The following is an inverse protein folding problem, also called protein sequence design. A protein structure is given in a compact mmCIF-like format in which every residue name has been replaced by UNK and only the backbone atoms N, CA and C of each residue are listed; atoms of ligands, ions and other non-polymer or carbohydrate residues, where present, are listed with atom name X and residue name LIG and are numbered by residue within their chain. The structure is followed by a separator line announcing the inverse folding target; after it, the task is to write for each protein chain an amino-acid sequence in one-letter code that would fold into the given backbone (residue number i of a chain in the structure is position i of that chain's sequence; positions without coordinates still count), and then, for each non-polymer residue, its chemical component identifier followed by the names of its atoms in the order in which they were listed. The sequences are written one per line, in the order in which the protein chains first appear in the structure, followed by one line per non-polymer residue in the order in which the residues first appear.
data_IF_459829287457
#
_entry.id   IF_459829287457
#
_cell.length_a   1.000
_cell.length_b   1.000
_cell.length_c   1.000
_cell.angle_alpha   90.00
_cell.angle_beta   90.00
_cell.angle_gamma   90.00
#
_symmetry.space_group_name_H-M   'P 1'
#
loop_
_entity.id
_entity.type
_entity.pdbx_description
1 polymer ?
#
# COMPACT_ATOMS: atom_id res chain seq x y z
N UNK A 1 68.11 11.64 -6.63
CA UNK A 1 67.19 10.60 -5.68
C UNK A 1 67.78 10.56 -4.06
N UNK A 2 68.56 10.90 -3.13
CA UNK A 2 69.23 10.95 -2.01
C UNK A 2 68.61 11.74 -1.18
N UNK A 3 68.33 12.99 -1.82
CA UNK A 3 67.71 14.46 -1.53
C UNK A 3 66.00 14.18 -1.12
N UNK A 4 65.35 12.89 -2.06
CA UNK A 4 63.96 12.92 -1.94
C UNK A 4 63.52 11.88 -0.93
N UNK A 5 64.39 11.51 -0.62
CA UNK A 5 64.58 10.34 0.43
C UNK A 5 64.58 10.46 1.62
N UNK A 6 65.36 11.56 2.00
CA UNK A 6 65.94 12.63 2.99
C UNK A 6 65.00 13.73 3.15
N UNK A 7 64.04 13.67 2.27
CA UNK A 7 63.08 14.78 2.91
C UNK A 7 61.88 13.56 3.21
N UNK A 8 61.79 12.62 2.37
CA UNK A 8 60.69 11.66 2.67
C UNK A 8 61.08 11.09 4.48
N UNK A 9 61.97 10.84 4.51
CA UNK A 9 62.85 10.22 6.25
C UNK A 9 61.96 11.48 7.17
N UNK A 10 62.64 12.60 6.77
CA UNK A 10 62.61 13.77 7.35
C UNK A 10 60.88 14.43 7.84
N UNK A 11 60.25 13.64 6.97
CA UNK A 11 58.36 14.10 6.74
C UNK A 11 57.92 12.61 8.15
N UNK A 12 58.68 11.91 7.68
CA UNK A 12 58.24 10.37 8.88
C UNK A 12 58.66 10.63 10.22
N UNK A 13 59.44 11.20 9.99
CA UNK A 13 60.34 11.59 11.60
C UNK A 13 60.04 12.64 12.16
N UNK A 14 59.03 13.23 11.74
CA UNK A 14 58.87 14.52 12.25
C UNK A 14 57.05 14.44 12.31
N UNK A 15 56.61 13.81 12.73
CA UNK A 15 55.02 13.94 12.72
C UNK A 15 54.61 15.03 13.23
N UNK A 16 53.50 15.80 12.46
CA UNK A 16 53.26 17.03 13.31
C UNK A 16 51.95 16.39 13.60
N UNK A 17 51.61 17.03 14.65
CA UNK A 17 50.43 16.28 15.61
C UNK A 17 49.18 16.81 14.89
N UNK A 18 48.79 16.43 14.16
CA UNK A 18 47.57 16.53 13.64
C UNK A 18 46.37 16.15 14.63
N UNK A 19 45.86 16.91 15.29
CA UNK A 19 44.55 17.39 16.08
C UNK A 19 43.38 16.66 15.15
N UNK A 20 43.56 15.55 14.71
CA UNK A 20 42.35 15.30 14.37
C UNK A 20 41.20 14.60 15.34
N UNK A 21 40.53 15.70 15.93
CA UNK A 21 39.26 15.18 16.60
C UNK A 21 38.28 14.21 15.82
N UNK A 22 38.29 13.10 15.81
CA UNK A 22 37.65 12.16 15.83
C UNK A 22 36.52 11.99 16.96
N UNK A 23 35.55 12.82 16.86
CA UNK A 23 34.23 13.16 17.73
C UNK A 23 33.75 12.03 18.30
N UNK A 24 33.22 11.77 19.09
CA UNK A 24 32.85 10.92 19.79
C UNK A 24 31.77 9.97 18.84
N UNK A 25 31.20 10.37 18.13
CA UNK A 25 29.98 10.26 16.62
C UNK A 25 31.17 9.31 16.11
N UNK A 26 32.23 9.50 16.04
CA UNK A 26 32.76 8.24 14.81
C UNK A 26 32.88 6.79 15.37
N UNK A 27 33.37 6.69 16.86
CA UNK A 27 33.45 5.37 17.63
C UNK A 27 32.06 5.09 17.57
N UNK A 28 30.98 5.92 18.34
CA UNK A 28 29.83 5.86 18.31
C UNK A 28 29.17 4.93 16.67
N UNK A 29 29.39 5.64 15.59
CA UNK A 29 29.09 5.20 14.53
C UNK A 29 29.14 3.77 14.26
N UNK A 30 30.89 3.06 14.73
CA UNK A 30 31.62 2.33 14.26
C UNK A 30 31.15 1.17 15.46
N UNK A 31 30.91 1.48 16.13
CA UNK A 31 30.23 0.36 17.43
C UNK A 31 29.05 0.30 17.18
N UNK A 32 28.09 1.18 16.57
CA UNK A 32 26.79 0.86 16.58
C UNK A 32 26.37 0.21 14.71
N UNK A 33 27.36 0.76 13.84
CA UNK A 33 27.06 0.00 12.79
C UNK A 33 27.86 -1.87 12.72
N UNK A 34 29.08 -2.14 13.71
CA UNK A 34 29.69 -3.52 14.42
C UNK A 34 28.88 -3.99 14.77
N UNK A 35 27.71 -3.57 15.95
CA UNK A 35 26.84 -4.50 16.69
C UNK A 35 26.21 -4.70 15.83
N UNK A 36 25.58 -3.98 14.77
CA UNK A 36 23.95 -4.13 13.86
C UNK A 36 24.41 -5.15 13.27
N UNK A 37 25.37 -5.01 12.97
CA UNK A 37 26.39 -6.62 11.48
C UNK A 37 26.34 -7.45 12.63
N UNK A 38 26.87 -7.19 14.46
CA UNK A 38 27.05 -8.34 14.60
C UNK A 38 25.65 -9.49 15.41
N UNK A 39 25.08 -8.54 15.86
CA UNK A 39 23.22 -9.11 15.77
C UNK A 39 22.97 -9.61 14.90
N UNK A 40 22.90 -8.89 13.80
CA UNK A 40 22.53 -9.72 12.30
C UNK A 40 23.26 -11.29 11.79
N UNK A 41 24.39 -10.72 12.25
CA UNK A 41 24.76 -12.78 12.27
C UNK A 41 24.81 -13.50 12.97
N UNK A 42 24.30 -12.89 14.21
CA UNK A 42 23.91 -14.04 15.45
C UNK A 42 22.91 -14.30 15.33
N UNK A 43 21.79 -13.35 14.96
CA UNK A 43 20.17 -13.80 14.32
C UNK A 43 19.77 -14.48 13.24
N UNK A 44 20.83 -14.57 12.15
CA UNK A 44 21.17 -15.05 11.19
C UNK A 44 21.66 -16.85 11.24
N UNK A 45 22.60 -16.62 11.98
CA UNK A 45 23.41 -18.07 12.73
C UNK A 45 22.05 -18.95 13.52
N UNK A 46 21.46 -18.03 14.48
CA UNK A 46 20.09 -18.74 15.29
C UNK A 46 19.16 -18.84 14.35
N UNK A 47 18.55 -18.33 13.08
CA UNK A 47 17.60 -18.72 12.35
C UNK A 47 18.13 -20.18 11.63
N UNK A 48 19.52 -19.89 11.16
CA UNK A 48 20.03 -20.95 10.25
C UNK A 48 19.88 -22.54 11.14
N UNK A 49 20.72 -22.38 12.40
CA UNK A 49 20.94 -23.28 13.45
C UNK A 49 19.40 -24.01 13.64
N UNK A 50 18.34 -23.30 14.36
CA UNK A 50 17.33 -23.33 14.50
C UNK A 50 16.34 -23.92 13.33
N UNK A 51 16.82 -23.63 11.73
CA UNK A 51 15.58 -23.81 10.51
C UNK A 51 15.76 -25.43 10.33
N UNK A 52 16.75 -26.15 10.47
CA UNK A 52 15.91 -27.30 10.18
C UNK A 52 14.85 -28.08 11.83
N UNK A 53 15.32 -27.95 12.64
CA UNK A 53 14.45 -28.23 13.80
C UNK A 53 13.24 -27.59 13.67
N UNK A 54 12.70 -26.27 13.32
CA UNK A 54 11.54 -25.79 12.74
C UNK A 54 11.04 -26.22 12.05
N UNK A 55 12.00 -26.52 10.48
CA UNK A 55 11.12 -27.31 9.61
C UNK A 55 10.83 -28.64 9.99
N UNK A 56 11.39 -29.26 11.08
CA UNK A 56 10.99 -31.19 11.28
C UNK A 56 9.54 -30.62 12.23
N UNK A 57 9.91 -29.80 13.30
CA UNK A 57 8.33 -29.75 14.01
C UNK A 57 7.62 -29.35 12.84
N UNK A 58 7.39 -28.09 12.10
CA UNK A 58 6.47 -27.86 10.72
C UNK A 58 6.35 -29.01 10.18
N UNK A 59 6.87 -30.05 9.89
CA UNK A 59 6.58 -30.91 9.08
C UNK A 59 5.41 -32.43 10.19
N UNK A 60 6.25 -32.18 11.54
CA UNK A 60 5.45 -33.06 12.55
C UNK A 60 3.82 -32.40 12.85
N UNK A 61 3.75 -31.24 13.17
CA UNK A 61 2.85 -30.28 13.44
C UNK A 61 2.36 -30.19 12.37
N UNK A 62 2.17 -30.51 11.08
CA UNK A 62 2.24 -30.37 10.02
C UNK A 62 0.42 -31.29 10.16
N UNK A 63 -0.61 -31.21 10.29
CA UNK A 63 -1.58 -32.08 10.29
C UNK A 63 -1.64 -32.29 9.01
N UNK A 64 -1.15 -33.55 8.81
CA UNK A 64 -1.54 -34.16 7.18
C UNK A 64 -3.01 -34.10 6.58
N UNK A 65 -3.29 -33.20 5.60
CA UNK A 65 -4.78 -33.11 5.14
C UNK A 65 -5.24 -34.74 5.17
N UNK A 66 -6.25 -35.26 5.53
CA UNK A 66 -6.84 -36.75 6.29
C UNK A 66 -7.09 -37.00 4.48
N UNK A 67 -6.59 -37.68 3.46
CA UNK A 67 -7.03 -38.80 2.65
C UNK A 67 -6.25 -37.86 1.73
N UNK A 68 -6.32 -39.00 0.45
CA UNK A 68 -5.82 -38.72 -0.85
C UNK A 68 -6.50 -37.75 -1.54
N UNK A 69 -5.70 -36.80 -1.83
CA UNK A 69 -6.70 -35.64 -2.28
C UNK A 69 -6.78 -36.22 -3.94
N UNK A 70 -7.97 -35.54 -4.40
CA UNK A 70 -8.58 -35.59 -5.78
C UNK A 70 -7.96 -35.52 -6.35
N UNK A 71 -7.80 -33.48 -6.32
CA UNK A 71 -7.53 -33.08 -7.08
C UNK A 71 -5.77 -32.50 -6.85
N UNK A 72 -4.68 -31.86 -7.67
CA UNK A 72 -3.38 -31.12 -7.27
C UNK A 72 -3.52 -30.07 -6.79
N UNK A 73 -4.78 -29.29 -7.36
CA UNK A 73 -5.01 -27.70 -7.47
C UNK A 73 -6.19 -27.46 -7.67
N UNK A 74 -6.23 -26.40 -7.17
CA UNK A 74 -8.01 -25.76 -7.11
C UNK A 74 -7.79 -24.17 -7.31
N UNK A 75 -8.45 -23.88 -8.30
CA UNK A 75 -8.18 -22.19 -8.67
C UNK A 75 -9.43 -21.39 -9.14
N UNK A 76 -9.75 -20.35 -7.77
CA UNK A 76 -10.88 -19.88 -7.95
C UNK A 76 -10.44 -18.29 -8.51
N UNK A 77 -11.33 -18.07 -9.59
CA UNK A 77 -11.24 -17.14 -10.24
C UNK A 77 -12.77 -16.13 -9.86
N UNK A 78 -12.47 -15.09 -9.10
CA UNK A 78 -13.70 -13.97 -9.41
C UNK A 78 -13.75 -12.85 -9.83
N UNK A 79 -14.84 -12.80 -10.52
CA UNK A 79 -15.38 -11.39 -11.27
C UNK A 79 -16.56 -10.72 -10.70
N UNK A 80 -16.08 -9.78 -10.10
CA UNK A 80 -16.68 -8.70 -9.84
C UNK A 80 -18.17 -8.17 -10.66
N UNK A 81 -19.33 -8.15 -10.24
CA UNK A 81 -20.35 -7.51 -10.94
C UNK A 81 -20.67 -8.22 -12.36
N UNK A 82 -20.29 -9.74 -12.13
CA UNK A 82 -20.62 -10.72 -13.92
C UNK A 82 -22.14 -10.88 -13.65
N UNK A 83 -22.46 -9.97 -14.89
CA UNK A 83 -23.81 -10.60 -14.53
C UNK A 83 -24.14 -12.15 -15.76
N UNK A 84 -24.55 -12.80 -14.78
CA UNK A 84 -25.07 -14.27 -15.26
C UNK A 84 -25.94 -14.16 -17.13
N UNK A 85 -27.00 -13.46 -16.83
CA UNK A 85 -27.99 -13.25 -18.41
C UNK A 85 -26.60 -12.47 -19.34
N UNK A 86 -26.15 -11.53 -19.35
CA UNK A 86 -24.90 -10.90 -20.02
C UNK A 86 -23.68 -12.01 -20.35
N UNK A 87 -23.32 -12.44 -19.08
CA UNK A 87 -22.08 -13.76 -19.69
C UNK A 87 -23.15 -14.40 -20.16
N UNK A 88 -24.41 -15.05 -20.18
CA UNK A 88 -24.83 -16.05 -21.36
C UNK A 88 -25.11 -15.20 -22.68
N UNK A 89 -25.39 -14.37 -22.81
CA UNK A 89 -25.24 -13.58 -24.32
C UNK A 89 -24.54 -13.46 -24.65
N UNK A 90 -23.02 -13.19 -24.19
CA UNK A 90 -21.82 -13.06 -24.70
C UNK A 90 -21.18 -14.10 -25.30
N UNK A 91 -21.62 -15.21 -24.44
CA UNK A 91 -21.09 -16.51 -24.65
C UNK A 91 -22.10 -17.19 -26.14
N UNK A 92 -23.13 -16.99 -25.93
CA UNK A 92 -23.88 -17.09 -27.32
C UNK A 92 -23.21 -15.94 -28.76
N UNK A 93 -23.36 -14.77 -28.42
CA UNK A 93 -22.36 -13.97 -29.47
C UNK A 93 -21.06 -14.53 -29.78
N UNK A 94 -20.07 -15.38 -29.10
CA UNK A 94 -18.92 -15.58 -29.35
C UNK A 94 -17.79 -15.09 -29.01
N UNK A 95 -18.09 -14.17 -28.24
CA UNK A 95 -17.40 -13.32 -26.99
C UNK A 95 -16.79 -13.50 -25.95
N UNK A 96 -16.90 -14.80 -25.17
CA UNK A 96 -16.37 -15.45 -24.51
C UNK A 96 -16.26 -16.58 -24.63
N UNK A 97 -15.44 -17.00 -25.49
CA UNK A 97 -14.67 -18.49 -25.89
C UNK A 97 -14.24 -19.21 -24.88
N UNK A 98 -13.32 -18.50 -23.93
CA UNK A 98 -13.01 -19.50 -22.72
C UNK A 98 -14.00 -19.53 -21.90
N UNK A 99 -15.15 -19.08 -21.61
CA UNK A 99 -16.35 -19.24 -20.46
C UNK A 99 -17.24 -20.26 -21.16
N UNK A 100 -17.02 -20.58 -22.39
CA UNK A 100 -17.89 -21.58 -23.45
C UNK A 100 -17.38 -22.65 -23.56
N UNK A 101 -16.25 -22.77 -23.38
CA UNK A 101 -15.17 -24.35 -23.09
C UNK A 101 -15.56 -24.61 -21.84
N UNK A 102 -15.18 -24.07 -20.47
CA UNK A 102 -15.68 -24.14 -18.77
C UNK A 102 -17.00 -24.52 -18.76
N UNK A 103 -17.83 -24.13 -19.60
CA UNK A 103 -19.54 -24.43 -19.58
C UNK A 103 -19.56 -25.91 -19.94
N UNK A 104 -18.99 -26.19 -21.07
CA UNK A 104 -18.92 -27.43 -21.98
C UNK A 104 -18.29 -28.60 -21.26
N UNK A 105 -17.48 -28.23 -20.76
CA UNK A 105 -16.68 -29.20 -20.08
C UNK A 105 -16.82 -29.06 -18.27
N UNK A 106 -17.75 -28.76 -18.16
CA UNK A 106 -17.96 -28.29 -16.86
C UNK A 106 -19.46 -27.85 -16.07
N UNK A 107 -19.26 -27.13 -15.20
CA UNK A 107 -21.23 -27.20 -14.82
C UNK A 107 -21.21 -25.70 -14.69
N UNK A 108 -21.89 -24.94 -15.63
CA UNK A 108 -22.61 -23.54 -15.40
C UNK A 108 -23.56 -23.41 -14.88
N UNK A 109 -23.83 -22.68 -13.90
CA UNK A 109 -25.37 -22.70 -13.01
C UNK A 109 -25.59 -21.18 -12.56
N UNK A 110 -26.56 -20.80 -12.36
CA UNK A 110 -26.94 -19.56 -11.99
C UNK A 110 -26.40 -19.36 -10.37
N UNK A 111 -26.01 -18.61 -9.75
CA UNK A 111 -25.67 -18.65 -8.50
C UNK A 111 -26.34 -17.44 -7.69
N UNK A 112 -27.47 -17.63 -6.95
CA UNK A 112 -28.48 -16.28 -6.00
C UNK A 112 -27.16 -15.55 -5.26
N UNK A 113 -27.26 -14.32 -5.24
CA UNK A 113 -25.76 -13.26 -4.39
C UNK A 113 -26.40 -13.11 -3.25
N UNK A 114 -25.99 -12.42 -2.18
CA UNK A 114 -26.44 -12.60 -1.41
C UNK A 114 -27.24 -11.26 -0.88
N UNK A 115 -27.70 -11.16 0.32
CA UNK A 115 -28.72 -9.76 0.86
C UNK A 115 -28.03 -8.97 1.53
N UNK A 116 -27.99 -7.62 1.39
CA UNK A 116 -27.76 -6.94 0.39
C UNK A 116 -26.83 -7.48 -0.53
N UNK A 117 -26.75 -6.96 -2.03
CA UNK A 117 -26.17 -7.89 -3.16
C UNK A 117 -25.15 -6.68 -3.43
N UNK A 118 -24.23 -6.42 -2.45
CA UNK A 118 -23.71 -5.62 -2.79
C UNK A 118 -21.88 -6.56 -2.58
N UNK A 119 -20.73 -5.93 -3.22
CA UNK A 119 -19.48 -6.76 -3.20
C UNK A 119 -19.13 -6.82 -1.90
N UNK A 120 -18.58 -5.86 -1.02
CA UNK A 120 -18.28 -6.42 -0.06
C UNK A 120 -19.17 -7.11 1.06
N UNK A 121 -20.24 -7.29 1.13
CA UNK A 121 -21.21 -8.72 1.46
C UNK A 121 -21.28 -9.64 1.14
N UNK A 122 -21.52 -10.13 -0.54
CA UNK A 122 -21.04 -10.86 -1.14
C UNK A 122 -19.68 -11.60 -0.85
N UNK A 123 -18.81 -10.50 -1.19
CA UNK A 123 -17.15 -11.53 -1.13
C UNK A 123 -16.91 -12.24 0.24
N UNK A 124 -16.89 -11.18 1.51
CA UNK A 124 -17.25 -11.57 2.73
C UNK A 124 -17.99 -13.28 3.10
N UNK A 125 -19.19 -13.19 2.53
CA UNK A 125 -19.96 -13.87 2.48
C UNK A 125 -19.31 -15.55 1.79
N UNK A 126 -18.66 -15.28 0.67
CA UNK A 126 -17.89 -16.17 -0.05
C UNK A 126 -17.20 -16.97 0.55
N UNK A 127 -16.01 -15.79 1.33
CA UNK A 127 -14.90 -16.40 1.94
C UNK A 127 -15.16 -17.37 3.57
N UNK A 128 -16.42 -16.47 3.99
CA UNK A 128 -16.57 -17.34 5.33
C UNK A 128 -17.50 -18.27 5.01
N UNK A 129 -18.15 -18.49 4.83
CA UNK A 129 -19.60 -19.16 4.13
C UNK A 129 -20.78 -19.10 4.94
N UNK A 130 -20.71 -17.89 5.92
CA UNK A 130 -22.12 -17.71 6.63
C UNK A 130 -22.29 -16.19 6.02
N UNK A 131 -23.61 -16.37 6.42
CA UNK A 131 -24.68 -14.93 6.12
C UNK A 131 -23.80 -13.69 6.40
N UNK A 132 -24.26 -12.26 6.17
CA UNK A 132 -24.06 -11.17 7.13
C UNK A 132 -24.37 -10.46 8.16
N UNK A 133 -25.70 -11.17 8.65
CA UNK A 133 -25.39 -11.21 9.99
C UNK A 133 -24.30 -11.72 10.94
N UNK A 134 -23.64 -12.42 10.63
CA UNK A 134 -22.78 -13.78 11.07
C UNK A 134 -21.08 -12.94 10.93
N UNK A 135 -20.90 -12.29 9.83
CA UNK A 135 -19.68 -11.78 8.97
C UNK A 135 -19.72 -10.01 9.45
N UNK A 136 -20.86 -9.60 9.93
CA UNK A 136 -20.71 -7.94 9.80
C UNK A 136 -20.55 -7.06 9.10
N UNK A 137 -20.58 -7.63 7.96
CA UNK A 137 -20.52 -6.50 6.79
C UNK A 137 -21.91 -6.35 6.19
N UNK A 138 -22.16 -5.24 5.79
CA UNK A 138 -23.68 -5.09 5.27
C UNK A 138 -23.67 -3.27 4.21
N UNK A 139 -22.43 -3.57 3.67
CA UNK A 139 -22.00 -1.90 3.29
C UNK A 139 -20.73 -1.74 2.84
N UNK A 140 -20.28 -0.97 2.08
CA UNK A 140 -18.81 -0.18 1.94
C UNK A 140 -18.85 0.84 3.29
N UNK A 141 -19.86 1.51 3.78
CA UNK A 141 -19.33 2.36 4.45
C UNK A 141 -20.24 1.99 5.94
N UNK A 142 -20.24 1.92 6.55
CA UNK A 142 -21.16 1.77 7.98
C UNK A 142 -21.80 3.24 8.88
N UNK A 143 -22.78 3.17 9.81
CA UNK A 143 -23.19 4.54 10.56
C UNK A 143 -22.26 4.56 11.82
N UNK A 144 -21.77 5.35 12.08
CA UNK A 144 -21.41 5.51 13.37
C UNK A 144 -22.38 6.16 14.35
N UNK A 145 -22.86 4.81 15.38
CA UNK A 145 -24.34 5.17 15.80
C UNK A 145 -24.53 6.26 16.49
N UNK A 146 -23.38 7.04 17.41
CA UNK A 146 -23.40 7.99 18.77
C UNK A 146 -23.66 9.50 17.53
N UNK A 147 -23.20 9.75 16.27
CA UNK A 147 -22.52 11.17 15.63
C UNK A 147 -23.67 11.12 14.12
N UNK A 148 -23.85 9.50 13.84
CA UNK A 148 -24.32 9.66 12.18
C UNK A 148 -23.32 9.75 11.43
N UNK A 149 -21.91 9.83 11.41
CA UNK A 149 -21.15 10.08 10.43
C UNK A 149 -20.80 8.44 9.96
N UNK A 150 -20.28 8.96 8.49
CA UNK A 150 -20.04 7.31 7.59
C UNK A 150 -18.81 6.91 8.22
N UNK A 151 -18.24 5.23 8.51
CA UNK A 151 -17.19 5.05 8.51
C UNK A 151 -16.60 3.71 7.78
N UNK A 152 -15.10 3.31 7.38
CA UNK A 152 -15.27 2.58 6.31
C UNK A 152 -15.93 0.97 7.13
N UNK A 153 -16.91 -0.05 6.82
CA UNK A 153 -16.76 -1.15 7.04
C UNK A 153 -16.17 -2.45 7.34
N UNK A 154 -15.11 -2.05 6.43
CA UNK A 154 -14.40 -2.89 5.98
C UNK A 154 -12.97 -3.16 7.39
N UNK A 155 -12.63 -2.12 7.37
CA UNK A 155 -11.92 -1.79 8.10
C UNK A 155 -11.44 -0.51 8.70
N UNK A 156 -11.11 -0.79 10.31
CA UNK A 156 -10.79 0.65 11.20
C UNK A 156 -9.74 1.36 10.80
N UNK A 157 -9.52 2.84 11.02
CA UNK A 157 -7.95 2.95 11.66
C UNK A 157 -8.18 4.14 12.31
N UNK A 158 -7.16 3.84 13.62
CA UNK A 158 -7.64 4.78 14.75
C UNK A 158 -5.75 5.18 14.98
N UNK A 159 -5.57 6.38 14.98
CA UNK A 159 -4.99 6.89 16.05
C UNK A 159 -3.89 6.21 17.26
N UNK A 160 -2.51 5.96 17.28
CA UNK A 160 -2.30 5.48 18.56
C UNK A 160 -3.09 5.81 19.85
N UNK A 161 -3.01 5.21 20.51
CA UNK A 161 -4.08 5.46 21.78
C UNK A 161 -3.30 6.53 23.28
N UNK A 162 -2.07 6.71 23.10
CA UNK A 162 -1.41 7.78 23.92
C UNK A 162 -0.18 8.30 22.76
N UNK A 163 -0.65 10.07 23.50
CA UNK A 163 0.09 10.73 22.85
C UNK A 163 0.41 11.55 24.04
N UNK A 164 1.83 12.68 23.92
CA UNK A 164 2.51 13.09 24.44
C UNK A 164 2.26 14.98 24.14
N UNK A 165 1.97 16.00 24.84
CA UNK A 165 2.18 16.90 24.63
C UNK A 165 3.11 17.88 24.98
N UNK A 166 4.10 18.39 23.91
CA UNK A 166 5.42 18.75 24.40
C UNK A 166 4.96 20.15 23.44
N UNK A 167 4.67 21.28 23.82
CA UNK A 167 4.22 23.28 23.42
C UNK A 167 3.40 22.68 22.66
N UNK A 168 3.77 23.06 20.83
CA UNK A 168 2.79 23.07 20.21
C UNK A 168 2.48 21.78 19.39
N UNK A 169 3.82 20.44 20.06
CA UNK A 169 3.52 19.36 19.17
C UNK A 169 3.04 18.56 20.17
N UNK A 170 1.95 17.33 19.18
CA UNK A 170 1.60 15.84 19.98
C UNK A 170 2.20 14.92 19.22
N UNK A 171 3.00 14.12 20.41
CA UNK A 171 3.70 13.04 20.03
C UNK A 171 3.13 12.24 20.45
N UNK A 172 2.88 11.00 18.93
CA UNK A 172 2.16 9.68 19.22
C UNK A 172 2.95 8.77 19.88
N UNK A 173 2.54 8.42 21.25
CA UNK A 173 3.38 7.42 21.58
C UNK A 173 2.73 5.69 21.29
N UNK A 174 3.23 5.23 20.39
CA UNK A 174 2.67 3.89 19.49
C UNK A 174 2.81 3.78 18.43
N UNK A 175 2.16 2.55 18.03
CA UNK A 175 1.35 2.45 16.38
C UNK A 175 0.24 3.02 16.29
N UNK A 176 -0.51 3.47 15.27
CA UNK A 176 -1.47 3.19 14.48
C UNK A 176 -2.55 2.08 15.06
N UNK A 177 -3.52 1.83 14.68
CA UNK A 177 -4.00 0.20 15.21
C UNK A 177 -5.38 0.42 14.02
N UNK A 178 -4.96 -1.01 13.02
CA UNK A 178 -5.83 -1.39 12.02
C UNK A 178 -6.16 -2.56 12.24
N UNK A 179 -7.94 -2.24 12.44
CA UNK A 179 -8.64 -3.44 12.57
C UNK A 179 -9.83 -4.02 11.50
N UNK A 180 -9.27 -5.11 11.15
CA UNK A 180 -10.58 -5.71 10.33
C UNK A 180 -11.93 -5.83 11.10
N UNK A 181 -12.94 -5.10 10.18
CA UNK A 181 -14.28 -5.51 10.45
C UNK A 181 -15.00 -6.45 10.32
N UNK A 182 -14.66 -7.04 9.56
CA UNK A 182 -15.17 -8.47 9.44
C UNK A 182 -15.28 -9.73 10.10
N UNK A 183 -16.31 -10.00 10.33
CA UNK A 183 -16.28 -11.48 11.36
C UNK A 183 -16.26 -12.89 10.69
N UNK A 184 -15.74 -13.94 11.28
CA UNK A 184 -16.25 -15.55 10.76
C UNK A 184 -14.55 -15.60 10.09
N UNK A 185 -13.98 -17.04 10.02
CA UNK A 185 -12.94 -17.34 9.79
C UNK A 185 -12.93 -17.79 7.80
N UNK A 186 -12.61 -17.15 7.47
CA UNK A 186 -12.29 -17.41 5.82
C UNK A 186 -12.18 -18.94 5.64
N UNK A 187 -12.68 -19.72 4.76
CA UNK A 187 -12.14 -20.94 3.80
C UNK A 187 -10.86 -21.35 4.50
N UNK A 188 -9.74 -20.56 3.69
CA UNK A 188 -8.52 -20.77 3.69
C UNK A 188 -7.43 -20.35 4.38
N UNK A 189 -8.27 -20.13 5.95
CA UNK A 189 -7.54 -20.58 7.32
C UNK A 189 -7.57 -21.71 7.52
N UNK A 190 -9.39 -22.54 7.09
CA UNK A 190 -9.42 -23.78 7.63
C UNK A 190 -7.97 -24.84 6.48
N UNK A 191 -8.41 -24.13 5.53
CA UNK A 191 -7.16 -25.01 4.48
C UNK A 191 -5.71 -24.91 5.22
N UNK A 192 -5.28 -23.69 5.40
CA UNK A 192 -4.08 -23.72 6.18
C UNK A 192 -3.77 -24.61 7.30
N UNK A 193 -4.91 -24.69 8.81
CA UNK A 193 -4.73 -25.59 9.20
C UNK A 193 -4.39 -26.86 9.28
N UNK A 194 -5.04 -27.19 7.87
CA UNK A 194 -4.97 -28.20 7.51
C UNK A 194 -4.18 -28.75 6.52
N UNK A 195 -3.05 -28.37 6.64
CA UNK A 195 -1.82 -28.34 6.05
C UNK A 195 -1.89 -27.46 4.09
N UNK A 196 -2.68 -27.31 4.03
CA UNK A 196 -3.61 -26.74 2.24
C UNK A 196 -2.43 -25.46 2.49
N UNK A 197 -1.61 -24.91 1.60
CA UNK A 197 -1.33 -23.88 1.27
C UNK A 197 -2.12 -23.38 0.12
N UNK A 198 -2.37 -22.12 0.58
CA UNK A 198 -3.09 -21.48 -0.37
C UNK A 198 -2.80 -20.03 -0.63
N UNK A 199 -2.64 -19.45 -2.30
CA UNK A 199 -2.58 -17.87 -2.41
C UNK A 199 -3.52 -16.86 -2.45
N UNK A 200 -3.68 -16.19 -1.80
CA UNK A 200 -5.20 -15.06 -2.05
C UNK A 200 -4.74 -13.70 -2.52
N UNK A 201 -5.43 -13.37 -3.63
CA UNK A 201 -4.64 -12.42 -4.09
C UNK A 201 -6.05 -11.45 -5.21
N UNK A 202 -5.89 -10.05 -4.14
CA UNK A 202 -6.60 -9.33 -4.46
C UNK A 202 -8.21 -9.32 -3.92
N UNK A 203 -8.66 -10.71 -3.41
CA UNK A 203 -9.93 -10.84 -2.88
C UNK A 203 -10.34 -9.78 -1.92
N UNK A 204 -11.40 -9.07 -2.32
CA UNK A 204 -12.01 -8.10 -1.67
C UNK A 204 -12.13 -8.37 0.20
N UNK A 205 -12.38 -7.03 0.55
CA UNK A 205 -12.54 -7.49 2.24
C UNK A 205 -11.16 -8.15 3.01
N UNK A 206 -10.73 -8.22 2.64
CA UNK A 206 -8.98 -8.79 3.21
C UNK A 206 -7.97 -8.28 3.72
N UNK A 207 -8.99 -6.88 4.06
CA UNK A 207 -7.54 -5.70 4.84
C UNK A 207 -8.27 -5.53 6.40
N UNK A 208 -6.86 -5.43 7.38
CA UNK A 208 -5.72 -5.79 7.00
C UNK A 208 -5.08 -7.14 6.80
N UNK A 209 -4.45 -7.30 5.99
CA UNK A 209 -3.94 -9.18 5.40
C UNK A 209 -3.96 -9.93 7.37
N UNK A 210 -4.53 -10.71 6.94
CA UNK A 210 -4.88 -11.73 8.11
C UNK A 210 -3.62 -12.61 8.02
N UNK A 211 -2.79 -13.03 8.92
CA UNK A 211 -1.57 -14.15 9.34
C UNK A 211 -2.50 -15.24 9.30
N UNK A 212 -1.93 -16.44 8.31
CA UNK A 212 -2.55 -18.00 7.92
C UNK A 212 -1.42 -18.19 7.50
N UNK A 213 -1.31 -19.30 7.09
CA UNK A 213 -0.67 -20.45 6.39
C UNK A 213 -0.83 -20.56 5.30
N UNK A 214 -0.66 -19.65 4.17
CA UNK A 214 -0.10 -19.29 3.19
C UNK A 214 0.30 -17.78 2.97
N UNK A 215 -0.33 -17.44 1.55
CA UNK A 215 0.00 -15.88 1.43
C UNK A 215 -1.48 -15.46 0.95
N UNK A 216 -1.05 -13.76 1.21
CA UNK A 216 -2.42 -12.71 1.23
C UNK A 216 -1.94 -11.69 0.51
N UNK A 217 -2.36 -11.07 -0.45
CA UNK A 217 -2.45 -9.67 -1.09
C UNK A 217 -3.74 -9.15 -0.87
N UNK A 218 -3.52 -8.35 0.12
CA UNK A 218 -5.24 -7.75 -0.01
C UNK A 218 -5.83 -6.60 -1.13
N UNK A 219 -7.00 -6.92 -1.53
CA UNK A 219 -7.52 -6.60 -2.88
C UNK A 219 -8.56 -4.81 -2.40
N UNK A 220 -9.53 -4.90 -3.09
CA UNK A 220 -10.76 -3.97 -2.63
C UNK A 220 -11.04 -3.48 -1.15
N UNK A 221 -11.23 -2.42 -0.81
CA UNK A 221 -11.38 -2.08 0.94
C UNK A 221 -10.51 -1.66 1.25
N UNK A 222 -9.01 -2.22 0.83
CA UNK A 222 -7.73 -1.20 1.45
C UNK A 222 -7.84 0.23 0.87
N UNK A 223 -7.82 0.98 2.20
CA UNK A 223 -7.87 2.23 2.50
C UNK A 223 -6.64 2.79 1.79
N UNK A 224 -6.89 4.22 1.54
CA UNK A 224 -5.75 5.09 1.13
C UNK A 224 -4.80 5.50 2.11
N UNK A 225 -4.12 6.13 1.98
CA UNK A 225 -3.26 7.27 3.08
C UNK A 225 -4.17 7.51 4.14
N UNK A 226 -5.54 8.40 3.32
CA UNK A 226 -6.32 9.23 4.03
C UNK A 226 -7.37 8.05 4.88
N UNK A 227 -7.68 7.13 4.78
CA UNK A 227 -8.65 6.36 5.49
C UNK A 227 -9.78 6.11 4.46
N UNK A 228 -9.98 6.60 3.63
CA UNK A 228 -10.77 6.64 2.44
C UNK A 228 -10.62 5.53 1.47
N UNK A 229 -11.48 5.17 0.82
CA UNK A 229 -11.74 4.59 -0.17
C UNK A 229 -11.48 4.51 -1.94
N UNK A 230 -10.33 5.28 -1.61
CA UNK A 230 -9.85 5.60 -2.90
C UNK A 230 -9.81 6.86 -3.98
N UNK A 231 -9.71 8.01 -2.55
CA UNK A 231 -9.78 9.13 -2.79
C UNK A 231 -8.44 9.85 -4.23
N UNK A 232 -8.65 9.44 -5.41
CA UNK A 232 -7.86 10.04 -6.36
C UNK A 232 -7.86 11.65 -6.62
N UNK A 233 -6.68 11.93 -6.84
CA UNK A 233 -6.42 13.84 -6.78
C UNK A 233 -6.21 14.14 -8.36
N UNK A 234 -6.33 15.01 -8.68
CA UNK A 234 -7.03 15.72 -10.10
C UNK A 234 -6.11 17.21 -9.89
N UNK A 235 -4.40 17.03 -10.78
CA UNK A 235 -4.14 18.26 -10.13
C UNK A 235 -4.32 18.92 -11.48
N UNK A 236 -4.59 20.13 -11.58
CA UNK A 236 -5.11 21.01 -12.95
C UNK A 236 -4.71 23.10 -12.87
N UNK A 237 -4.61 23.02 -13.71
CA UNK A 237 -4.52 24.44 -14.27
C UNK A 237 -5.84 25.35 -14.08
N UNK A 238 -7.00 24.10 -15.11
CA UNK A 238 -8.12 25.09 -15.14
C UNK A 238 -8.81 25.63 -13.83
N UNK A 239 -9.12 26.73 -14.04
CA UNK A 239 -10.37 27.76 -12.70
C UNK A 239 -11.45 26.55 -12.06
N UNK A 240 -11.70 26.69 -11.37
CA UNK A 240 -12.61 26.15 -10.83
C UNK A 240 -13.86 26.51 -10.83
N UNK A 241 -14.88 25.81 -11.38
CA UNK A 241 -16.14 26.57 -12.06
C UNK A 241 -16.94 25.95 -10.85
N UNK A 242 -18.35 26.13 -10.71
CA UNK A 242 -19.70 25.97 -10.08
C UNK A 242 -19.17 23.90 -10.00
N UNK A 243 -19.63 23.78 -8.64
CA UNK A 243 -19.62 22.31 -8.94
C UNK A 243 -18.81 20.98 -9.24
N UNK A 244 -17.34 20.79 -8.57
CA UNK A 244 -17.12 19.39 -8.83
C UNK A 244 -18.16 18.39 -8.12
N UNK A 245 -18.67 17.44 -9.32
CA UNK A 245 -19.62 16.57 -8.95
C UNK A 245 -19.48 14.75 -9.48
N UNK A 246 -17.72 14.79 -8.87
CA UNK A 246 -16.91 13.66 -9.11
C UNK A 246 -16.69 13.27 -7.52
N UNK A 247 -16.54 12.11 -7.61
CA UNK A 247 -15.49 11.63 -6.09
C UNK A 247 -14.38 12.07 -6.27
N UNK A 248 -13.27 12.06 -5.32
CA UNK A 248 -11.61 12.41 -5.40
C UNK A 248 -11.70 13.90 -4.93
N UNK A 249 -10.52 14.08 -4.78
CA UNK A 249 -9.98 15.86 -4.62
C UNK A 249 -9.10 16.48 -6.05
N UNK A 250 -9.63 17.64 -6.07
CA UNK A 250 -8.85 19.05 -7.42
C UNK A 250 -8.07 19.34 -6.78
N UNK A 251 -7.08 19.27 -6.85
CA UNK A 251 -5.70 20.12 -6.42
C UNK A 251 -5.49 21.48 -7.50
N UNK A 252 -5.03 23.14 -7.09
CA UNK A 252 -4.63 23.96 -8.43
C UNK A 252 -2.89 23.45 -8.65
N UNK A 253 -3.06 23.92 -9.59
CA UNK A 253 -1.83 23.82 -10.23
C UNK A 253 -1.50 25.22 -9.96
N UNK A 254 -0.11 26.01 -9.39
CA UNK A 254 -0.02 27.31 -9.25
C UNK A 254 1.06 27.48 -10.59
N UNK A 255 1.05 27.83 -11.97
CA UNK A 255 2.31 28.54 -12.36
C UNK A 255 3.45 29.81 -12.24
N UNK A 256 4.53 29.24 -12.49
CA UNK A 256 5.48 30.38 -11.78
C UNK A 256 6.66 30.16 -13.26
N UNK A 257 6.16 30.48 -14.18
CA UNK A 257 7.20 31.10 -15.31
C UNK A 257 7.30 29.50 -16.11
N UNK A 258 7.98 29.08 -16.29
CA UNK A 258 7.78 27.18 -17.43
C UNK A 258 7.66 26.05 -16.12
N UNK A 259 7.49 26.50 -14.95
CA UNK A 259 7.38 25.45 -14.12
C UNK A 259 5.91 25.73 -13.65
N UNK A 260 5.45 24.54 -13.17
CA UNK A 260 4.20 24.70 -12.42
C UNK A 260 4.66 23.94 -11.29
N UNK A 261 4.23 24.31 -10.13
CA UNK A 261 3.99 23.57 -8.80
C UNK A 261 2.57 23.63 -8.02
N UNK A 262 2.32 21.80 -7.67
CA UNK A 262 1.15 21.02 -6.99
C UNK A 262 1.58 20.81 -6.01
N UNK A 263 0.73 19.54 -5.24
CA UNK A 263 0.72 18.55 -4.27
C UNK A 263 0.19 17.86 -4.57
N UNK A 264 0.43 16.76 -3.87
CA UNK A 264 -0.29 15.24 -3.60
C UNK A 264 -1.00 15.32 -1.76
N UNK A 265 -1.97 15.55 -1.89
CA UNK A 265 -2.66 15.46 -0.81
C UNK A 265 -2.18 14.21 0.49
N UNK A 266 -1.94 14.31 1.22
CA UNK A 266 -1.73 13.20 2.44
C UNK A 266 -2.25 12.97 3.31
N UNK A 267 -2.10 11.67 4.55
CA UNK A 267 -3.01 11.77 5.60
C UNK A 267 -2.55 13.25 6.63
N UNK A 268 -3.56 13.20 7.76
CA UNK A 268 -3.70 13.74 8.59
C UNK A 268 -2.04 13.73 9.26
N UNK A 269 -1.49 15.16 9.56
CA UNK A 269 -0.42 15.79 10.38
C UNK A 269 -0.32 14.89 11.60
N UNK A 270 -0.02 13.81 12.38
CA UNK A 270 0.26 13.19 13.97
C UNK A 270 0.62 14.26 14.91
N UNK A 271 1.51 15.19 14.66
CA UNK A 271 1.79 16.10 15.41
C UNK A 271 1.20 17.32 15.68
N UNK A 272 0.25 17.91 15.04
CA UNK A 272 -1.00 18.89 14.57
C UNK A 272 -1.19 19.08 15.71
N UNK A 273 -1.79 17.56 16.40
CA UNK A 273 -2.57 17.74 17.48
C UNK A 273 -4.00 17.65 17.05
N UNK A 274 -4.67 18.89 18.05
CA UNK A 274 -6.85 19.20 17.38
C UNK A 274 -6.25 20.20 16.51
N UNK A 275 -4.79 20.69 16.21
CA UNK A 275 -5.11 22.40 15.09
C UNK A 275 -5.21 21.71 13.97
N UNK A 276 -4.60 20.22 13.55
CA UNK A 276 -5.61 19.64 12.08
C UNK A 276 -4.45 20.17 10.90
N UNK A 277 -3.33 19.44 9.99
CA UNK A 277 -2.62 19.87 9.31
C UNK A 277 -2.91 18.79 8.30
N UNK A 278 -3.32 18.66 6.75
CA UNK A 278 -3.10 17.23 5.90
C UNK A 278 -1.54 17.49 5.44
N UNK A 279 -0.85 16.40 5.51
CA UNK A 279 0.17 16.36 4.94
C UNK A 279 0.53 16.32 3.52
N UNK A 280 1.38 17.17 3.01
CA UNK A 280 1.38 17.51 1.52
C UNK A 280 2.66 17.44 1.16
N UNK A 281 2.34 16.52 -0.28
CA UNK A 281 3.91 16.37 -1.30
C UNK A 281 4.02 16.92 -1.96
N UNK A 282 4.58 18.42 -1.99
CA UNK A 282 4.51 18.55 -3.34
C UNK A 282 5.53 17.89 -4.99
N UNK A 283 5.34 18.71 -6.27
CA UNK A 283 5.99 18.06 -7.38
C UNK A 283 5.83 19.19 -7.83
N UNK A 284 6.68 19.26 -8.64
CA UNK A 284 6.73 19.98 -10.41
C UNK A 284 6.55 19.14 -11.35
N UNK A 285 5.86 20.12 -12.31
CA UNK A 285 5.76 20.03 -13.60
C UNK A 285 6.18 20.93 -14.59
N UNK A 286 6.87 20.27 -15.48
CA UNK A 286 7.44 20.95 -16.72
C UNK A 286 7.00 20.76 -17.87
N UNK A 287 5.75 20.73 -18.50
CA UNK A 287 5.29 21.06 -19.21
C UNK A 287 5.55 21.02 -21.03
N UNK A 288 5.96 20.28 -21.96
CA UNK A 288 6.08 20.65 -23.04
C UNK A 288 4.87 20.22 -24.63
N UNK A 289 4.29 21.35 -24.55
CA UNK A 289 2.95 21.44 -25.58
C UNK A 289 3.69 20.85 -26.99
N UNK A 290 4.52 21.26 -27.37
CA UNK A 290 5.21 20.55 -28.74
C UNK A 290 5.19 18.85 -28.83
N UNK A 291 5.41 18.59 -28.09
CA UNK A 291 5.59 16.96 -28.22
C UNK A 291 4.20 16.55 -27.32
N UNK A 292 3.17 16.89 -26.64
CA UNK A 292 2.15 16.89 -25.92
C UNK A 292 3.05 15.94 -24.23
N UNK A 293 3.86 16.56 -23.91
CA UNK A 293 4.68 15.85 -22.99
C UNK A 293 4.73 16.72 -21.97
N UNK A 294 4.89 16.16 -20.19
CA UNK A 294 5.45 16.81 -19.17
C UNK A 294 6.43 16.03 -18.45
N UNK A 295 7.28 16.59 -18.05
CA UNK A 295 8.48 16.31 -16.87
C UNK A 295 8.42 16.21 -15.43
N UNK A 296 7.68 15.24 -14.90
CA UNK A 296 7.38 15.53 -13.44
C UNK A 296 8.39 15.05 -12.87
N UNK A 297 8.72 16.47 -11.62
CA UNK A 297 9.98 15.97 -10.58
C UNK A 297 8.96 16.00 -9.25
N UNK A 298 9.36 14.83 -8.74
CA UNK A 298 8.76 13.98 -7.30
C UNK A 298 10.15 14.60 -6.10
N UNK A 299 9.56 14.32 -4.95
CA UNK A 299 10.75 14.21 -3.99
C UNK A 299 11.96 12.89 -4.10
N UNK A 300 11.09 11.78 -4.58
CA UNK A 300 12.10 10.32 -4.99
C UNK A 300 12.29 10.32 -6.34
N UNK A 301 11.72 10.96 -7.56
CA UNK A 301 11.98 10.56 -9.02
C UNK A 301 11.80 11.58 -9.63
N UNK A 302 12.62 11.70 -10.84
CA UNK A 302 12.13 12.75 -11.96
C UNK A 302 11.67 11.67 -13.35
N UNK A 303 10.56 11.82 -14.22
CA UNK A 303 10.21 11.20 -15.59
C UNK A 303 9.46 12.12 -16.24
N UNK A 304 9.84 11.76 -16.99
CA UNK A 304 8.68 11.96 -18.35
C UNK A 304 7.56 11.44 -18.99
N UNK A 305 5.89 12.26 -18.90
CA UNK A 305 5.19 10.95 -19.42
C UNK A 305 4.70 11.66 -20.58
N UNK A 306 4.29 11.38 -21.24
CA UNK A 306 3.52 11.51 -23.07
C UNK A 306 1.95 11.83 -22.20
N UNK A 307 1.12 12.63 -23.26
CA UNK A 307 -0.28 12.66 -22.73
C UNK A 307 -1.28 11.27 -23.10
N UNK A 308 -1.69 10.84 -22.18
CA UNK A 308 -2.43 9.65 -22.30
C UNK A 308 -1.44 8.23 -21.55
N UNK A 309 -0.59 8.58 -20.98
CA UNK A 309 0.52 8.21 -20.38
C UNK A 309 0.47 7.96 -18.64
N UNK A 310 0.19 6.52 -18.25
CA UNK A 310 0.76 6.56 -16.98
C UNK A 310 2.01 6.22 -16.56
N UNK A 311 2.60 6.60 -15.38
CA UNK A 311 3.87 6.51 -15.18
C UNK A 311 4.07 4.95 -14.17
N UNK A 312 5.40 4.39 -14.16
CA UNK A 312 5.03 3.14 -13.10
C UNK A 312 4.90 3.36 -11.77
N UNK A 313 4.86 3.03 -10.78
CA UNK A 313 4.66 3.20 -9.22
C UNK A 313 6.12 4.08 -8.80
N UNK A 314 5.66 5.48 -8.34
CA UNK A 314 6.39 6.48 -7.63
C UNK A 314 6.02 5.99 -6.30
N UNK A 315 7.36 6.11 -5.25
CA UNK A 315 7.48 6.70 -3.65
C UNK A 315 6.69 7.84 -3.11
N UNK A 316 5.97 8.03 -2.97
CA UNK A 316 6.14 9.37 -1.88
C UNK A 316 6.23 9.86 -0.82
N UNK A 317 6.32 10.57 -0.25
CA UNK A 317 6.88 10.85 0.69
C UNK A 317 6.18 12.20 1.70
N UNK A 318 5.43 11.54 2.54
CA UNK A 318 4.62 13.07 3.67
C UNK A 318 5.56 13.61 4.54
N UNK A 319 5.98 14.43 5.16
CA UNK A 319 7.38 14.93 6.00
C UNK A 319 6.39 15.97 7.15
N UNK A 320 6.08 15.29 8.35
CA UNK A 320 5.18 16.10 9.66
C UNK A 320 6.32 16.70 10.23
N UNK A 321 7.23 16.79 10.36
CA UNK A 321 8.51 17.22 11.38
C UNK A 321 9.06 16.02 12.31
N UNK A 322 10.05 16.59 12.66
CA UNK A 322 10.74 15.58 14.39
C UNK A 322 10.89 14.63 13.75
N UNK A 323 11.22 14.23 12.44
CA UNK A 323 11.93 13.16 11.89
C UNK A 323 10.42 12.25 11.54
N UNK A 324 9.04 12.53 11.92
CA UNK A 324 7.73 11.71 11.60
C UNK A 324 7.58 12.01 10.05
N UNK A 325 7.53 10.74 8.78
CA UNK A 325 7.30 10.78 7.87
C UNK A 325 6.28 9.64 7.27
N UNK A 326 5.16 9.93 6.43
CA UNK A 326 4.59 8.68 5.98
C UNK A 326 4.63 8.70 4.55
N UNK A 327 4.32 7.32 4.23
CA UNK A 327 5.15 6.81 3.02
C UNK A 327 4.17 6.64 2.24
N UNK A 328 3.66 6.36 0.91
CA UNK A 328 3.28 5.76 -0.11
C UNK A 328 3.58 5.90 -1.50
N UNK A 329 2.47 4.94 -2.28
CA UNK A 329 2.97 5.17 -3.60
C UNK A 329 2.08 5.26 -4.22
N UNK A 330 1.60 5.75 -5.51
CA UNK A 330 0.89 6.34 -6.52
C UNK A 330 1.34 6.06 -7.96
N UNK A 331 0.45 6.26 -9.17
CA UNK A 331 0.38 6.56 -10.67
C UNK A 331 0.36 7.80 -10.75
N UNK A 332 0.80 8.64 -11.40
CA UNK A 332 0.73 9.93 -12.19
C UNK A 332 0.02 9.40 -13.35
N UNK A 333 -0.83 9.82 -14.08
CA UNK A 333 -1.28 10.13 -15.53
C UNK A 333 -1.63 11.17 -16.15
N UNK A 334 -1.01 11.76 -16.79
CA UNK A 334 -0.91 12.77 -17.88
C UNK A 334 -2.05 12.99 -18.75
N UNK A 335 -3.28 13.78 -18.34
CA UNK A 335 -4.48 13.84 -18.99
C UNK A 335 -4.45 14.49 -20.21
N UNK A 336 -3.64 15.97 -19.91
CA UNK A 336 -3.72 17.21 -20.93
C UNK A 336 -2.46 17.96 -20.56
N UNK A 337 -1.94 18.56 -21.81
CA UNK A 337 -0.49 20.09 -20.74
C UNK A 337 -1.13 21.32 -22.03
N UNK A 338 -2.20 21.36 -22.85
CA UNK A 338 -2.25 22.71 -23.31
C UNK A 338 -4.04 22.21 -23.74
N UNK A 339 -5.07 23.45 -23.67
CA UNK A 339 -4.52 24.74 -22.96
C UNK A 339 -4.53 24.39 -21.73
N UNK A 340 -4.94 23.51 -21.10
CA UNK A 340 -4.58 23.45 -19.34
C UNK A 340 -3.89 22.33 -19.30
N UNK A 341 -3.01 22.19 -17.96
CA UNK A 341 -2.48 21.08 -18.08
C UNK A 341 -3.24 20.32 -16.49
N UNK A 342 -3.45 19.36 -16.64
CA UNK A 342 -4.25 18.21 -16.12
C UNK A 342 -3.52 16.80 -15.87
N UNK A 343 -2.92 16.62 -14.57
CA UNK A 343 -2.45 15.37 -13.99
C UNK A 343 -3.64 14.89 -13.13
N UNK A 344 -3.76 13.64 -13.26
CA UNK A 344 -4.60 12.46 -12.09
C UNK A 344 -3.40 11.76 -11.57
N UNK A 345 -3.55 11.73 -10.60
CA UNK A 345 -2.80 10.92 -9.08
C UNK A 345 -3.96 9.86 -8.55
N UNK A 346 -3.04 8.46 -8.78
CA UNK A 346 -4.04 7.41 -8.10
C UNK A 346 -4.01 7.81 -6.34
N UNK A 347 -4.97 7.53 -6.14
CA UNK A 347 -5.06 7.16 -4.68
C UNK A 347 -3.96 5.93 -3.95
#
# INVERSE_FOLDING_TARGET
MAALIAVLVLVVLCPTSSHAYAGPGAGFAVLSSFWTLFVAFLYSAYAFLTWPLRHLLRLLRRRKSSGKAQIKRAVILGFDGMDPELAERFIAEGKLPNLARLQEQGTFRKLRTTFPAISPVAWSTFMTGVNPGKHNIYDFLARDQNNYLPFLSSAEIKGPKRSLKIGKYTIPLGKAQIKGMRRGTPFWHWLGKAGIFSSVIRVPVTFPPEKFPGVLLSGMCVPDLKGSQGTFCLCTTRAEGDKFREGGVRIPIHRHGPVLTTYVPGPDDPLAGEQGGELRSNFEIRPNTSKAQAQITTDSEKFTLKVGEYSNWISIKFKAGLGFSARGICKFYLKEVSPEVEVYVTP
#
